data_IF_046581481481
#
_entry.id   IF_046581481481
#
_cell.length_a   1.000
_cell.length_b   1.000
_cell.length_c   1.000
_cell.angle_alpha   90.00
_cell.angle_beta   90.00
_cell.angle_gamma   90.00
#
_symmetry.space_group_name_H-M   'P 1'
#
loop_
_entity.id
_entity.type
_entity.pdbx_description
1 polymer ?
#
# COMPACT_ATOMS: atom_id res chain seq x y z
N UNK A 1 -8.10 11.98 -15.88
CA UNK A 1 -6.26 11.37 -16.07
C UNK A 1 -6.22 10.42 -14.67
N UNK A 2 -5.77 9.11 -14.36
CA UNK A 2 -5.90 8.02 -13.71
C UNK A 2 -5.07 7.98 -12.46
N UNK A 3 -5.78 8.41 -11.38
CA UNK A 3 -5.20 8.67 -10.19
C UNK A 3 -4.15 8.20 -10.04
N UNK A 4 -4.15 7.10 -9.90
CA UNK A 4 -3.45 5.29 -9.84
C UNK A 4 -2.01 5.69 -10.56
N UNK A 5 -1.73 6.11 -11.83
CA UNK A 5 -0.77 6.19 -12.76
C UNK A 5 -0.23 7.17 -12.06
N UNK A 6 -0.78 8.48 -11.45
CA UNK A 6 0.02 9.22 -10.92
C UNK A 6 0.66 9.04 -9.93
N UNK A 7 -0.04 8.45 -8.60
CA UNK A 7 0.89 7.77 -7.93
C UNK A 7 1.78 7.65 -8.16
N UNK A 8 1.94 6.26 -8.78
CA UNK A 8 2.77 5.38 -9.60
C UNK A 8 3.95 6.02 -9.31
N UNK A 9 3.71 7.09 -10.82
CA UNK A 9 4.69 8.09 -11.46
C UNK A 9 5.19 8.92 -9.92
N UNK A 10 4.77 9.42 -9.38
CA UNK A 10 5.15 10.12 -8.10
C UNK A 10 6.12 9.47 -7.11
N UNK A 11 5.63 7.81 -6.81
CA UNK A 11 6.45 6.84 -6.04
C UNK A 11 7.63 6.59 -6.43
N UNK A 12 8.11 6.77 -7.67
CA UNK A 12 8.80 6.34 -9.07
C UNK A 12 9.08 5.07 -9.30
N UNK A 13 8.08 4.22 -9.23
CA UNK A 13 7.59 2.91 -9.25
C UNK A 13 8.25 2.14 -10.19
N UNK A 14 9.63 1.99 -10.90
CA UNK A 14 10.10 1.71 -12.05
C UNK A 14 9.84 0.01 -11.67
N UNK A 15 10.28 -0.55 -12.90
CA UNK A 15 10.06 -2.43 -12.89
C UNK A 15 10.88 -2.96 -11.49
N UNK A 16 12.28 -2.34 -11.65
CA UNK A 16 13.26 -2.56 -10.77
C UNK A 16 12.43 -2.67 -9.26
N UNK A 17 11.84 -1.47 -9.36
CA UNK A 17 11.05 -1.20 -7.86
C UNK A 17 10.41 -1.87 -7.56
N UNK A 18 9.34 -2.03 -8.37
CA UNK A 18 8.31 -3.11 -8.36
C UNK A 18 8.58 -4.62 -8.58
N UNK A 19 9.86 -5.18 -8.47
CA UNK A 19 10.40 -6.47 -8.26
C UNK A 19 11.04 -6.22 -6.87
N UNK A 20 11.49 -5.41 -6.00
CA UNK A 20 11.93 -5.31 -5.58
C UNK A 20 10.72 -5.09 -3.96
N UNK A 21 9.82 -4.70 -4.80
CA UNK A 21 8.25 -4.01 -3.87
C UNK A 21 7.52 -5.68 -3.07
N UNK A 22 7.86 -6.62 -4.51
CA UNK A 22 7.31 -7.89 -4.10
C UNK A 22 8.11 -8.47 -3.61
N UNK A 23 9.07 -8.14 -2.52
CA UNK A 23 9.87 -9.04 -1.31
C UNK A 23 8.47 -9.33 -0.13
N UNK A 24 8.12 -10.06 0.39
CA UNK A 24 7.52 -10.22 1.85
C UNK A 24 8.48 -9.25 2.71
N UNK A 25 9.30 -9.06 2.75
CA UNK A 25 9.60 -8.12 4.27
C UNK A 25 9.38 -6.28 3.61
N UNK A 26 9.38 -5.76 2.26
CA UNK A 26 9.09 -4.85 1.74
C UNK A 26 7.92 -4.61 2.25
N UNK A 27 6.85 -6.04 2.12
CA UNK A 27 5.26 -5.68 2.14
C UNK A 27 4.87 -5.82 3.59
N UNK A 28 4.99 -6.68 4.46
CA UNK A 28 5.36 -6.67 5.89
C UNK A 28 5.65 -5.27 6.91
N UNK A 29 6.73 -4.33 6.15
CA UNK A 29 7.12 -3.52 6.91
C UNK A 29 6.45 -2.30 6.31
N UNK A 30 5.83 -2.51 5.57
CA UNK A 30 5.00 -1.24 5.13
C UNK A 30 3.99 -0.81 5.66
N UNK A 31 3.36 -2.22 6.67
CA UNK A 31 2.04 -2.17 7.69
C UNK A 31 3.03 -0.91 8.95
N UNK A 32 4.32 -0.80 9.26
CA UNK A 32 4.81 0.12 10.19
C UNK A 32 4.39 1.74 9.59
N UNK A 33 4.29 2.02 8.08
CA UNK A 33 4.13 3.73 7.77
C UNK A 33 3.12 4.21 9.12
N UNK A 34 1.92 3.80 8.53
CA UNK A 34 1.26 4.19 9.56
C UNK A 34 1.19 4.63 10.94
N UNK A 35 1.61 3.51 11.83
CA UNK A 35 1.95 4.10 13.37
C UNK A 35 3.16 4.35 13.14
N UNK A 36 3.98 4.54 12.40
CA UNK A 36 5.63 5.68 12.63
C UNK A 36 4.84 6.67 12.39
N UNK A 37 3.86 7.07 11.47
CA UNK A 37 3.34 8.47 11.15
C UNK A 37 2.74 9.07 12.23
N UNK A 38 1.55 8.47 12.96
CA UNK A 38 0.71 8.77 14.25
C UNK A 38 1.85 8.48 15.12
N UNK A 39 2.82 8.11 15.60
CA UNK A 39 3.78 8.41 16.69
C UNK A 39 4.56 9.88 16.36
N UNK A 40 5.06 10.10 15.28
CA UNK A 40 5.52 10.92 14.59
C UNK A 40 4.93 12.40 15.02
N UNK A 41 3.52 12.29 14.81
CA UNK A 41 2.64 13.64 14.62
C UNK A 41 2.37 13.46 16.43
N UNK A 42 2.19 12.52 17.01
CA UNK A 42 1.86 12.39 18.71
C UNK A 42 3.44 13.09 19.40
N UNK A 43 4.53 12.72 18.90
CA UNK A 43 5.52 13.32 19.33
C UNK A 43 5.50 14.76 19.71
N UNK A 44 4.56 15.66 18.57
CA UNK A 44 4.12 17.01 18.52
C UNK A 44 4.42 17.50 19.97
N UNK A 45 3.43 16.76 20.90
CA UNK A 45 3.90 17.42 22.35
C UNK A 45 4.43 17.51 22.95
N UNK A 46 5.81 16.71 23.17
CA UNK A 46 7.23 16.26 23.15
C UNK A 46 7.95 17.54 22.93
N UNK A 47 8.20 17.41 21.24
CA UNK A 47 8.87 17.66 20.61
C UNK A 47 8.66 19.38 19.93
N UNK A 48 7.60 20.05 19.90
CA UNK A 48 7.44 20.89 18.94
C UNK A 48 7.41 20.63 17.77
N UNK A 49 7.90 21.99 17.04
CA UNK A 49 8.25 21.94 15.38
C UNK A 49 9.34 20.58 15.25
N UNK A 50 10.13 20.27 16.00
CA UNK A 50 10.90 19.05 15.69
C UNK A 50 10.08 18.05 15.67
N UNK A 51 8.97 18.06 15.89
CA UNK A 51 7.96 16.20 15.21
C UNK A 51 8.50 16.21 14.02
N UNK A 52 7.84 17.51 12.90
CA UNK A 52 7.88 17.51 11.94
C UNK A 52 9.12 16.91 11.15
N UNK A 53 10.40 16.48 11.84
CA UNK A 53 11.48 15.96 10.92
C UNK A 53 10.59 14.22 11.40
N UNK A 54 10.65 13.87 12.36
CA UNK A 54 10.16 12.43 12.49
C UNK A 54 8.82 11.97 11.24
N UNK A 55 8.01 13.20 11.26
CA UNK A 55 7.11 12.99 10.01
C UNK A 55 7.59 12.95 9.02
N UNK A 56 9.07 13.83 8.35
CA UNK A 56 9.27 13.68 6.89
C UNK A 56 10.33 12.25 7.37
N UNK A 57 10.80 11.73 8.39
CA UNK A 57 11.17 10.35 8.75
C UNK A 57 10.35 9.53 8.12
N UNK A 58 9.43 9.24 8.46
CA UNK A 58 8.11 8.00 8.69
C UNK A 58 7.55 8.71 7.20
N UNK A 59 7.29 9.52 6.18
CA UNK A 59 7.27 9.67 5.06
C UNK A 59 8.57 9.33 3.99
N UNK A 60 9.95 9.76 4.51
CA UNK A 60 10.92 8.97 3.88
C UNK A 60 11.04 7.16 4.19
N UNK A 61 10.54 7.07 4.91
CA UNK A 61 10.34 5.54 4.68
C UNK A 61 9.62 4.74 4.08
N UNK A 62 8.19 5.53 3.77
CA UNK A 62 7.54 4.79 3.35
C UNK A 62 7.60 5.20 1.71
N UNK A 63 8.64 5.37 0.94
CA UNK A 63 9.40 5.98 -0.07
C UNK A 63 10.35 4.92 -0.38
N UNK A 64 11.13 4.55 0.37
CA UNK A 64 12.31 3.91 0.96
C UNK A 64 12.07 2.53 0.98
N UNK A 65 10.95 1.87 1.59
CA UNK A 65 10.53 0.86 1.79
C UNK A 65 10.72 0.04 0.60
N UNK A 66 9.76 0.36 -0.31
CA UNK A 66 9.36 -0.71 -1.69
C UNK A 66 11.24 -0.54 -2.35
N UNK A 67 12.29 -0.20 -2.07
CA UNK A 67 13.34 -0.10 -2.52
C UNK A 67 14.75 -0.74 -1.58
N UNK A 68 14.59 -1.14 -0.21
CA UNK A 68 15.27 -1.47 0.90
C UNK A 68 15.45 -2.57 1.07
N UNK A 69 14.83 -3.62 0.16
CA UNK A 69 14.95 -5.01 0.44
C UNK A 69 15.12 -5.57 -1.41
N UNK A 70 15.97 -6.40 -1.25
CA UNK A 70 16.56 -7.24 -2.41
C UNK A 70 15.34 -8.06 -2.72
N UNK A 71 15.52 -8.04 -4.55
CA UNK A 71 14.19 -8.84 -5.54
C UNK A 71 13.80 -10.35 -4.34
N UNK A 72 12.91 -10.84 -4.45
CA UNK A 72 12.83 -12.14 -4.07
C UNK A 72 13.56 -12.84 -4.80
N UNK A 73 14.08 -14.30 -4.08
CA UNK A 73 14.23 -15.41 -4.62
C UNK A 73 12.98 -16.33 -4.96
N UNK A 74 11.99 -16.50 -4.22
CA UNK A 74 10.27 -16.93 -4.24
C UNK A 74 9.15 -15.90 -4.04
N UNK A 75 8.53 -16.15 -5.27
CA UNK A 75 7.00 -14.94 -5.44
C UNK A 75 5.88 -15.61 -5.21
N UNK A 76 5.74 -16.85 -4.97
CA UNK A 76 4.40 -17.99 -4.52
C UNK A 76 4.31 -17.53 -3.27
N UNK A 77 3.86 -16.45 -3.10
CA UNK A 77 3.38 -16.30 -1.78
C UNK A 77 2.65 -14.95 -1.49
N UNK A 78 2.09 -14.95 -0.29
CA UNK A 78 0.41 -13.50 -0.99
C UNK A 78 0.92 -12.27 -0.50
N UNK A 79 2.21 -12.16 -0.02
CA UNK A 79 2.69 -10.65 0.00
C UNK A 79 3.45 -10.23 -1.47
N UNK A 80 3.91 -11.04 -1.88
CA UNK A 80 4.69 -10.99 -3.59
C UNK A 80 3.38 -10.97 -5.13
N UNK A 81 2.31 -12.06 -4.32
CA UNK A 81 1.23 -11.89 -5.23
C UNK A 81 0.31 -10.65 -5.63
N UNK A 82 0.23 -10.05 -4.18
CA UNK A 82 -0.24 -9.03 -3.89
C UNK A 82 -0.08 -7.53 -4.84
N UNK A 83 1.53 -7.74 -4.42
CA UNK A 83 1.99 -6.31 -5.42
C UNK A 83 1.91 -6.43 -6.85
N UNK A 84 2.16 -7.89 -7.02
CA UNK A 84 1.77 -8.34 -8.73
C UNK A 84 0.16 -7.65 -9.49
N UNK A 85 -0.82 -8.34 -8.34
CA UNK A 85 -2.00 -7.94 -8.56
C UNK A 85 -2.06 -6.41 -8.53
N UNK A 86 -1.01 -5.54 -7.81
CA UNK A 86 -1.19 -3.79 -8.20
C UNK A 86 -0.69 -3.57 -9.40
N UNK A 87 -0.17 -3.63 -10.11
CA UNK A 87 0.50 -3.93 -11.37
C UNK A 87 -0.47 -4.46 -11.98
N UNK A 88 -0.78 -5.53 -12.18
CA UNK A 88 -1.92 -5.91 -12.97
C UNK A 88 -3.20 -4.77 -13.34
N UNK A 89 -3.97 -4.75 -12.37
CA UNK A 89 -4.57 -3.26 -12.11
C UNK A 89 -4.21 -2.03 -12.24
N UNK A 90 -2.83 -1.48 -12.59
CA UNK A 90 -2.25 -0.41 -13.18
C UNK A 90 -2.35 -0.75 -14.51
N UNK A 91 -2.16 -1.62 -15.04
CA UNK A 91 -1.88 -2.12 -16.35
C UNK A 91 -3.63 -2.24 -17.14
N UNK A 92 -4.28 -1.99 -16.56
CA UNK A 92 -6.42 -2.90 -16.66
C UNK A 92 -6.14 -1.56 -18.16
N UNK A 93 -5.83 -0.78 -18.30
CA UNK A 93 -6.38 -0.04 -19.73
C UNK A 93 -5.85 -0.74 -21.24
N UNK A 94 -4.50 -1.44 -20.99
CA UNK A 94 -4.02 -1.96 -22.18
C UNK A 94 -4.14 -3.52 -21.67
N UNK A 95 -4.27 -4.25 -20.84
CA UNK A 95 -4.63 -5.50 -20.40
C UNK A 95 -5.91 -5.61 -19.80
N UNK A 96 -7.30 -5.74 -20.27
CA UNK A 96 -8.56 -5.42 -19.22
C UNK A 96 -8.97 -6.44 -18.45
N UNK A 97 -9.23 -6.18 -16.93
CA UNK A 97 -9.18 -6.89 -15.97
C UNK A 97 -10.98 -7.94 -16.37
N UNK A 98 -10.78 -8.56 -15.94
CA UNK A 98 -12.81 -8.65 -15.14
C UNK A 98 -13.62 -7.53 -14.55
N UNK A 99 -14.81 -7.40 -14.63
CA UNK A 99 -15.58 -5.94 -14.07
C UNK A 99 -15.59 -6.25 -12.82
N UNK A 100 -15.35 -7.69 -11.77
CA UNK A 100 -15.94 -7.74 -10.38
C UNK A 100 -14.22 -7.42 -9.38
N UNK A 101 -12.95 -7.40 -10.19
CA UNK A 101 -12.09 -7.04 -9.62
C UNK A 101 -11.62 -5.35 -9.29
N UNK A 102 -11.95 -5.10 -10.46
CA UNK A 102 -12.36 -3.00 -10.45
C UNK A 102 -13.56 -2.89 -9.58
N UNK A 103 -14.41 -3.20 -9.28
CA UNK A 103 -15.79 -3.09 -8.18
C UNK A 103 -14.88 -3.37 -6.81
N UNK A 104 -14.51 -4.72 -6.72
CA UNK A 104 -13.75 -4.39 -5.21
C UNK A 104 -12.79 -3.51 -4.80
N UNK A 105 -11.80 -3.28 -5.87
CA UNK A 105 -10.77 -2.33 -5.87
C UNK A 105 -10.87 -1.02 -5.30
N UNK A 106 -12.22 -0.82 -5.73
CA UNK A 106 -12.66 0.77 -5.97
C UNK A 106 -13.42 0.91 -4.66
N UNK A 107 -14.54 -0.37 -4.20
CA UNK A 107 -15.10 -0.31 -3.26
C UNK A 107 -14.33 -0.12 -1.48
N UNK A 108 -13.54 -0.91 -1.44
CA UNK A 108 -12.40 -1.27 -1.18
C UNK A 108 -11.74 -0.26 -0.33
N UNK A 109 -11.44 0.27 -1.56
CA UNK A 109 -10.71 1.84 -1.70
C UNK A 109 -11.69 2.71 -0.62
N UNK A 110 -12.74 3.36 -1.40
CA UNK A 110 -13.35 3.91 -0.72
C UNK A 110 -13.71 3.73 0.68
N UNK A 111 -13.77 2.48 1.15
CA UNK A 111 -13.99 1.83 2.17
C UNK A 111 -12.81 2.39 3.57
N UNK A 112 -12.10 2.13 2.96
CA UNK A 112 -10.76 2.86 3.77
C UNK A 112 -10.66 3.85 3.97
N UNK A 113 -10.89 5.03 2.78
CA UNK A 113 -10.62 5.91 2.72
C UNK A 113 -11.80 7.14 3.84
N UNK A 114 -13.10 6.19 4.12
CA UNK A 114 -14.09 6.43 5.14
C UNK A 114 -13.13 6.33 6.81
N UNK A 115 -12.50 5.39 6.84
CA UNK A 115 -12.01 5.69 8.03
C UNK A 115 -10.59 6.86 8.20
N UNK A 116 -10.52 7.34 7.28
CA UNK A 116 -9.82 8.69 7.93
C UNK A 116 -9.89 10.23 8.27
N UNK A 117 -11.34 10.39 8.05
CA UNK A 117 -11.92 11.00 9.43
C UNK A 117 -11.43 11.18 11.12
N UNK A 118 -12.52 9.59 11.19
CA UNK A 118 -11.74 9.56 12.52
C UNK A 118 -10.36 9.26 12.67
N UNK A 119 -9.57 8.91 11.93
CA UNK A 119 -8.12 8.73 12.05
C UNK A 119 -7.38 9.95 12.81
N UNK A 120 -7.82 11.18 11.41
CA UNK A 120 -7.27 11.92 11.20
C UNK A 120 -7.46 13.15 12.32
N UNK A 121 -9.37 12.92 12.82
CA UNK A 121 -9.82 13.62 14.05
C UNK A 121 -8.84 12.82 15.74
N UNK A 122 -8.68 11.67 15.62
CA UNK A 122 -7.96 11.57 16.65
C UNK A 122 -6.66 11.53 16.98
N UNK A 123 -6.19 11.80 15.69
CA UNK A 123 -4.32 11.73 15.78
C UNK A 123 -4.37 13.56 16.58
N UNK A 124 -5.51 14.25 15.77
CA UNK A 124 -5.34 15.51 16.10
C UNK A 124 -5.48 16.17 17.98
N UNK A 125 -6.71 15.35 18.18
CA UNK A 125 -6.88 15.09 19.80
C UNK A 125 -5.82 14.60 20.80
N UNK A 126 -4.60 13.68 20.06
CA UNK A 126 -4.29 12.25 21.02
C UNK A 126 -5.15 11.72 21.96
N UNK A 127 -6.27 11.45 20.68
CA UNK A 127 -7.60 10.40 21.18
C UNK A 127 -6.79 8.86 21.04
N UNK A 128 -6.72 8.13 22.02
CA UNK A 128 -6.35 6.84 22.04
C UNK A 128 -7.25 5.76 20.84
N UNK A 129 -8.78 6.26 21.27
CA UNK A 129 -9.59 5.27 20.90
C UNK A 129 -10.19 5.54 19.97
N UNK A 130 -10.39 6.63 19.17
CA UNK A 130 -10.67 7.14 18.05
C UNK A 130 -9.12 6.94 17.22
N UNK A 131 -7.89 7.14 17.47
CA UNK A 131 -6.74 6.83 16.71
C UNK A 131 -6.98 5.54 16.41
N UNK A 132 -7.36 4.52 17.00
CA UNK A 132 -7.33 3.16 17.21
C UNK A 132 -8.32 2.70 16.23
N UNK A 133 -9.67 3.01 16.25
CA UNK A 133 -11.15 3.59 15.74
C UNK A 133 -10.57 3.66 13.85
N UNK A 134 -10.42 4.56 14.15
CA UNK A 134 -9.55 5.07 12.11
C UNK A 134 -8.64 4.44 11.62
N UNK A 135 -7.38 3.89 12.20
CA UNK A 135 -6.35 2.92 11.73
C UNK A 135 -7.30 1.57 11.39
N UNK A 136 -7.85 0.99 12.13
CA UNK A 136 -8.61 0.03 11.86
C UNK A 136 -9.30 -0.05 10.87
N UNK A 137 -10.05 0.97 10.54
CA UNK A 137 -10.94 1.71 9.31
C UNK A 137 -10.27 1.72 8.24
N UNK A 138 -8.99 2.33 8.43
CA UNK A 138 -8.09 2.63 7.28
C UNK A 138 -7.52 0.95 6.77
N UNK A 139 -7.54 0.39 7.65
CA UNK A 139 -6.12 -1.01 7.44
C UNK A 139 -6.70 -1.95 6.87
N UNK A 140 -7.77 -2.31 7.88
CA UNK A 140 -8.36 -3.59 7.38
C UNK A 140 -9.11 -3.79 5.68
N UNK A 141 -9.95 -2.40 5.64
CA UNK A 141 -10.18 -2.71 4.03
C UNK A 141 -8.97 -2.36 3.14
N UNK A 142 -7.92 -2.01 3.39
CA UNK A 142 -6.35 -1.95 2.88
C UNK A 142 -5.90 -3.40 2.46
N UNK A 143 -6.06 -3.95 3.63
CA UNK A 143 -5.69 -5.73 4.07
C UNK A 143 -6.08 -5.99 2.72
N UNK A 144 -7.63 -6.39 2.89
CA UNK A 144 -8.91 -7.00 2.03
C UNK A 144 -8.07 -7.05 0.71
N UNK A 145 -8.13 -5.23 0.72
CA UNK A 145 -7.79 -4.99 -0.83
C UNK A 145 -6.47 -5.43 -1.33
N UNK A 146 -5.60 -5.81 -0.68
CA UNK A 146 -4.26 -6.45 -1.09
C UNK A 146 -4.55 -7.84 -1.43
N UNK A 147 -5.66 -8.81 -0.83
CA UNK A 147 -5.91 -10.17 -0.66
C UNK A 147 -6.56 -10.02 -1.87
N UNK A 148 -8.06 -8.68 -2.61
CA UNK A 148 -8.35 -8.91 -3.35
C UNK A 148 -7.35 -9.11 -4.70
N UNK A 149 -6.15 -7.92 -4.50
CA UNK A 149 -4.72 -7.94 -5.59
C UNK A 149 -4.83 -9.41 -5.69
N UNK A 150 -3.99 -10.48 -4.93
CA UNK A 150 -3.72 -11.98 -4.92
C UNK A 150 -4.45 -12.18 -6.19
N UNK A 151 -6.09 -12.44 -5.76
CA UNK A 151 -6.74 -13.34 -6.92
C UNK A 151 -6.79 -12.14 -8.11
N UNK A 152 -6.55 -11.01 -8.51
CA UNK A 152 -6.73 -10.69 -9.89
C UNK A 152 -5.21 -10.94 -9.82
N UNK A 153 -3.85 -11.14 -9.35
CA UNK A 153 -2.92 -11.74 -9.78
C UNK A 153 -3.44 -12.57 -10.72
N UNK A 154 -3.99 -13.89 -9.47
CA UNK A 154 -3.81 -15.60 -10.03
C UNK A 154 -4.89 -15.65 -10.92
N UNK A 155 -6.36 -15.01 -11.26
CA UNK A 155 -6.54 -14.86 -12.29
C UNK A 155 -6.14 -14.25 -13.88
N UNK A 156 -5.25 -13.30 -13.61
CA UNK A 156 -4.38 -12.89 -14.87
C UNK A 156 -2.90 -13.11 -15.16
N UNK A 157 -2.26 -14.51 -14.21
CA UNK A 157 -0.75 -14.45 -14.72
C UNK A 157 -0.52 -15.21 -15.79
N UNK A 158 -1.54 -15.79 -16.31
CA UNK A 158 -1.60 -16.34 -17.58
C UNK A 158 -2.11 -15.57 -19.34
N UNK A 159 -2.79 -13.83 -18.58
CA UNK A 159 -3.35 -12.76 -19.61
C UNK A 159 -1.56 -12.70 -20.94
N UNK A 160 -0.34 -12.54 -20.05
CA UNK A 160 1.11 -12.00 -20.55
C UNK A 160 1.76 -12.78 -20.06
N UNK A 161 2.98 -13.44 -20.93
CA UNK A 161 4.14 -13.93 -20.59
C UNK A 161 4.90 -13.02 -19.64
N UNK A 162 4.66 -11.69 -19.58
CA UNK A 162 5.53 -10.66 -18.24
C UNK A 162 4.95 -10.88 -17.17
N UNK A 163 3.70 -11.39 -16.86
CA UNK A 163 2.76 -11.72 -15.88
C UNK A 163 3.17 -12.91 -15.30
N UNK A 164 3.63 -14.02 -15.69
CA UNK A 164 3.50 -15.38 -15.92
C UNK A 164 5.30 -15.35 -15.29
N UNK A 165 6.01 -14.69 -16.06
CA UNK A 165 7.31 -14.67 -15.66
C UNK A 165 7.98 -14.25 -14.19
N UNK A 166 6.51 -13.46 -13.64
CA UNK A 166 6.90 -12.55 -11.73
C UNK A 166 6.84 -13.98 -11.35
N UNK A 167 5.45 -14.75 -10.84
CA UNK A 167 6.02 -16.04 -10.13
C UNK A 167 6.85 -17.06 -10.50
N UNK A 168 7.52 -17.37 -9.31
CA UNK A 168 8.99 -18.39 -9.63
C UNK A 168 9.25 -18.64 -7.57
#
# INVERSE_FOLDING_TARGET
MDLFNLAERGMGMTEDTWMRHANPLSVWTRFTCLPLLILAIWSRIWLGWWALGLVALAMLWTWVNPRAFPVPENTDNWASKGTFGERVFLNRRNIPIPAHHRRWAFALGALSAIGLPPLVWGVWQLDVAITVLGTVLVVLPKVWFVDRMVWLYEDMKDASPDYAAWLR
#
